data_IF_196551524864
#
_entry.id   IF_196551524864
#
_cell.length_a   1.000
_cell.length_b   1.000
_cell.length_c   1.000
_cell.angle_alpha   90.00
_cell.angle_beta   90.00
_cell.angle_gamma   90.00
#
_symmetry.space_group_name_H-M   'P 1'
#
loop_
_entity.id
_entity.type
_entity.pdbx_description
1 polymer ?
#
# COMPACT_ATOMS: atom_id res chain seq x y z
N UNK A 1 -15.07 3.41 10.97
CA UNK A 1 -14.82 1.70 11.16
C UNK A 1 -13.50 1.70 10.33
N UNK A 2 -13.19 0.47 11.34
CA UNK A 2 -11.41 0.19 10.96
C UNK A 2 -11.57 -1.28 10.48
N UNK A 3 -10.41 -1.95 9.94
CA UNK A 3 -10.42 -2.98 9.26
C UNK A 3 -8.79 -3.07 9.25
N UNK A 4 -8.52 -4.20 9.02
CA UNK A 4 -7.04 -4.52 9.43
C UNK A 4 -6.45 -5.94 8.58
N UNK A 5 -7.69 -5.83 7.78
CA UNK A 5 -6.79 -6.91 6.38
C UNK A 5 -7.75 -6.45 5.03
N UNK A 6 -6.81 -6.74 4.01
CA UNK A 6 -7.36 -6.17 2.60
C UNK A 6 -8.40 -6.12 2.47
N UNK A 7 -9.50 -7.56 2.76
CA UNK A 7 -10.41 -7.93 2.01
C UNK A 7 -11.82 -7.30 3.76
N UNK A 8 -11.63 -7.31 4.71
CA UNK A 8 -12.41 -6.09 5.37
C UNK A 8 -12.46 -4.77 5.37
N UNK A 9 -11.40 -4.53 4.73
CA UNK A 9 -10.61 -2.96 4.18
C UNK A 9 -12.03 -2.61 3.36
N UNK A 10 -11.84 -3.47 2.61
CA UNK A 10 -12.40 -3.22 1.02
C UNK A 10 -14.25 -3.67 1.51
N UNK A 11 -14.79 -4.68 2.36
CA UNK A 11 -15.81 -4.60 2.79
C UNK A 11 -16.30 -3.56 3.43
N UNK A 12 -15.70 -2.85 4.50
CA UNK A 12 -15.90 -1.50 4.95
C UNK A 12 -16.12 -0.54 4.19
N UNK A 13 -15.68 -0.51 3.38
CA UNK A 13 -15.64 0.62 1.84
C UNK A 13 -17.02 0.36 1.03
N UNK A 14 -17.30 -0.68 0.98
CA UNK A 14 -18.54 -0.97 0.75
C UNK A 14 -19.46 -1.08 1.18
N UNK A 15 -19.68 -1.21 2.52
CA UNK A 15 -20.65 -0.68 3.22
C UNK A 15 -20.60 0.48 3.67
N UNK A 16 -19.84 1.37 3.64
CA UNK A 16 -19.57 3.11 3.70
C UNK A 16 -20.67 3.47 2.44
N UNK A 17 -19.85 3.21 1.41
CA UNK A 17 -20.59 3.04 0.53
C UNK A 17 -22.43 3.54 0.18
N UNK A 18 -22.53 1.45 0.48
CA UNK A 18 -24.00 1.20 0.49
C UNK A 18 -24.91 2.17 1.21
N UNK A 19 -24.05 2.43 2.33
CA UNK A 19 -25.46 3.35 3.84
C UNK A 19 -25.03 4.85 3.72
N UNK A 20 -24.19 5.34 3.12
CA UNK A 20 -24.14 6.38 3.11
C UNK A 20 -23.27 6.89 4.67
N UNK A 21 -22.32 6.45 5.12
CA UNK A 21 -22.33 6.32 6.15
C UNK A 21 -21.00 7.71 6.06
N UNK A 22 -20.32 7.88 5.34
CA UNK A 22 -18.99 9.09 5.24
C UNK A 22 -20.00 10.37 5.06
N UNK A 23 -20.80 10.35 4.74
CA UNK A 23 -21.33 11.50 4.54
C UNK A 23 -22.69 11.81 5.62
N UNK A 24 -22.46 10.94 6.76
CA UNK A 24 -23.42 11.04 7.83
C UNK A 24 -22.35 11.51 9.19
N UNK A 25 -20.92 11.15 8.67
CA UNK A 25 -20.43 12.11 9.93
C UNK A 25 -19.34 10.46 10.27
N UNK A 26 -19.60 9.56 9.66
CA UNK A 26 -18.74 8.24 9.96
C UNK A 26 -17.49 7.89 9.34
N UNK A 27 -16.49 8.13 9.75
CA UNK A 27 -15.16 8.09 9.49
C UNK A 27 -14.47 6.47 9.20
N UNK A 28 -13.67 6.09 8.67
CA UNK A 28 -13.36 4.66 8.02
C UNK A 28 -12.41 4.41 7.37
N UNK A 29 -11.44 3.48 7.93
CA UNK A 29 -10.22 2.93 6.93
C UNK A 29 -9.72 1.68 7.28
N UNK A 30 -8.13 1.28 6.64
CA UNK A 30 -7.77 0.01 6.83
C UNK A 30 -6.60 -0.21 6.13
N UNK A 31 -6.34 -1.40 5.47
CA UNK A 31 -5.05 -1.57 5.10
C UNK A 31 -4.99 -2.27 4.00
N UNK A 32 -3.99 -2.28 3.33
CA UNK A 32 -3.74 -3.05 1.84
C UNK A 32 -4.49 -1.98 0.67
N UNK A 33 -3.85 -2.39 -0.65
CA UNK A 33 -4.15 -2.04 -1.52
C UNK A 33 -5.06 -2.22 -2.57
N UNK A 34 -5.81 -2.74 -2.41
CA UNK A 34 -6.95 -3.57 -3.21
C UNK A 34 -7.52 -2.54 -4.06
N UNK A 35 -7.85 -2.63 -5.47
CA UNK A 35 -8.42 -2.13 -6.09
C UNK A 35 -9.92 -0.99 -6.06
N UNK A 36 -10.83 -1.50 -5.22
CA UNK A 36 -12.04 -1.39 -4.66
C UNK A 36 -11.87 -0.46 -3.55
N UNK A 37 -10.75 -1.52 -2.63
CA UNK A 37 -10.34 0.07 -1.34
C UNK A 37 -9.73 1.22 -1.71
N UNK A 38 -9.10 1.04 -3.13
CA UNK A 38 -8.65 2.53 -3.93
C UNK A 38 -9.32 3.57 -4.20
N UNK A 39 -10.43 3.10 -5.03
CA UNK A 39 -11.71 3.45 -5.41
C UNK A 39 -12.54 4.34 -4.20
N UNK A 40 -12.72 3.28 -3.23
CA UNK A 40 -13.65 3.72 -2.09
C UNK A 40 -13.00 5.69 -1.29
N UNK A 41 -11.39 5.51 -1.54
CA UNK A 41 -10.56 6.11 -1.28
C UNK A 41 -10.96 7.63 -2.31
N UNK A 42 -10.75 7.41 -3.24
CA UNK A 42 -11.10 8.54 -4.02
C UNK A 42 -12.65 8.92 -4.36
N UNK A 43 -14.05 8.02 -4.01
CA UNK A 43 -14.78 8.23 -4.06
C UNK A 43 -15.26 8.87 -2.76
N UNK A 44 -14.53 9.20 -1.76
CA UNK A 44 -15.00 9.97 -0.14
C UNK A 44 -15.92 8.72 0.32
N UNK A 45 -15.55 7.44 0.24
CA UNK A 45 -15.62 6.30 0.97
C UNK A 45 -15.31 5.83 2.22
N UNK A 46 -13.73 6.08 1.93
CA UNK A 46 -12.65 5.29 3.01
C UNK A 46 -12.06 7.02 2.92
N UNK A 47 -11.26 7.08 4.22
CA UNK A 47 -10.66 8.13 4.70
C UNK A 47 -9.02 7.90 4.05
N UNK A 48 -8.81 6.71 4.43
CA UNK A 48 -7.41 6.29 4.16
C UNK A 48 -7.47 4.50 3.95
N UNK A 49 -6.22 4.14 3.52
CA UNK A 49 -5.43 2.75 3.48
C UNK A 49 -4.11 2.85 4.19
N UNK A 50 -3.42 1.82 4.76
CA UNK A 50 -1.96 1.66 4.68
C UNK A 50 -1.55 0.94 3.88
N UNK A 51 -0.40 1.58 3.01
CA UNK A 51 0.57 0.41 2.31
C UNK A 51 1.85 -0.06 3.49
N UNK A 52 1.92 -1.31 3.43
CA UNK A 52 2.87 -1.55 3.78
C UNK A 52 4.29 -2.24 3.51
N UNK A 53 4.18 -1.84 2.14
CA UNK A 53 5.07 -2.01 1.05
C UNK A 53 5.80 -2.97 1.09
N UNK A 54 4.81 -4.20 0.40
CA UNK A 54 4.64 -5.35 0.38
C UNK A 54 6.09 -5.37 -0.70
N UNK A 55 6.05 -5.37 -2.05
CA UNK A 55 7.61 -5.09 -2.83
C UNK A 55 8.77 -4.58 -1.74
N UNK A 56 8.93 -4.12 -0.68
CA UNK A 56 10.32 -3.87 -0.15
C UNK A 56 10.57 -4.67 0.75
N UNK A 57 9.49 -5.52 1.16
CA UNK A 57 9.41 -6.58 1.77
C UNK A 57 9.94 -7.84 1.51
N UNK A 58 9.66 -8.07 0.36
CA UNK A 58 10.18 -9.27 -0.72
C UNK A 58 12.03 -8.93 -1.28
N UNK A 59 12.13 -7.66 -1.47
CA UNK A 59 13.21 -7.12 -2.37
C UNK A 59 14.36 -6.97 -0.85
N UNK A 60 13.99 -6.77 -0.20
CA UNK A 60 15.16 -6.98 1.47
C UNK A 60 15.10 -8.10 1.59
N UNK A 61 14.00 -8.85 1.57
CA UNK A 61 14.06 -10.46 1.73
C UNK A 61 15.37 -11.46 0.88
N UNK A 62 15.04 -10.70 -0.33
CA UNK A 62 15.90 -11.81 -1.22
C UNK A 62 17.29 -11.31 -1.18
N UNK A 63 17.21 -9.73 -0.90
CA UNK A 63 19.07 -9.13 -1.02
C UNK A 63 19.34 -9.96 0.59
N UNK A 64 19.17 -9.79 1.41
CA UNK A 64 19.28 -10.28 2.43
C UNK A 64 19.93 -11.86 2.19
N UNK A 65 18.98 -12.49 1.43
CA UNK A 65 19.55 -13.97 1.30
C UNK A 65 20.50 -13.98 -0.01
N UNK A 66 20.44 -13.13 -0.35
CA UNK A 66 21.89 -12.98 -1.16
C UNK A 66 23.48 -12.93 -0.56
N UNK A 67 23.06 -11.90 0.23
CA UNK A 67 24.36 -11.46 0.87
C UNK A 67 24.49 -12.40 1.84
N UNK A 68 24.02 -13.46 3.01
CA UNK A 68 24.09 -14.24 3.74
C UNK A 68 24.82 -15.49 2.70
N UNK A 69 24.08 -16.05 1.77
CA UNK A 69 25.15 -16.78 0.50
C UNK A 69 26.77 -16.28 0.18
N UNK A 70 26.74 -14.65 -0.03
CA UNK A 70 27.98 -14.35 -0.43
C UNK A 70 28.85 -14.53 0.56
N UNK A 71 28.21 -14.28 1.51
CA UNK A 71 29.22 -13.30 2.91
C UNK A 71 29.32 -14.98 3.86
N UNK A 72 29.45 -16.45 3.10
CA UNK A 72 29.70 -17.82 3.71
C UNK A 72 28.68 -17.74 4.92
N UNK A 73 27.26 -17.03 5.36
CA UNK A 73 26.77 -16.91 6.72
C UNK A 73 27.19 -15.75 7.61
N UNK A 74 28.11 -14.85 7.05
CA UNK A 74 28.94 -13.42 8.13
C UNK A 74 28.04 -12.65 8.00
N UNK A 75 27.00 -12.34 7.26
CA UNK A 75 26.14 -11.09 6.75
C UNK A 75 24.58 -12.13 7.31
N UNK A 76 24.01 -11.85 8.15
CA UNK A 76 22.95 -11.98 8.89
C UNK A 76 21.85 -11.71 8.39
N UNK A 77 20.49 -11.88 8.38
CA UNK A 77 19.15 -11.31 8.42
C UNK A 77 19.16 -10.16 9.80
N UNK A 78 18.72 -8.60 8.49
CA UNK A 78 18.53 -7.64 9.90
C UNK A 78 17.15 -6.95 9.96
N UNK A 79 17.03 -6.37 10.92
CA UNK A 79 15.08 -6.13 11.12
C UNK A 79 14.99 -4.88 10.66
N UNK A 80 14.10 -5.01 9.14
CA UNK A 80 14.20 -3.93 7.97
C UNK A 80 12.81 -3.71 8.37
N UNK A 81 12.53 -2.73 8.91
CA UNK A 81 11.24 -1.91 9.13
C UNK A 81 11.21 -1.10 7.42
N UNK A 82 10.28 -2.04 6.88
CA UNK A 82 9.74 -1.05 5.61
C UNK A 82 8.93 0.25 5.72
N UNK A 83 8.52 0.45 6.69
CA UNK A 83 7.52 1.46 6.95
C UNK A 83 6.06 1.55 6.71
N UNK A 84 5.32 2.10 6.87
CA UNK A 84 3.81 2.32 6.71
C UNK A 84 3.23 3.88 6.42
N UNK A 85 2.70 3.55 4.69
CA UNK A 85 2.11 4.91 4.71
C UNK A 85 0.84 5.11 4.08
N UNK A 86 0.37 5.90 4.36
CA UNK A 86 -0.89 6.69 4.61
C UNK A 86 -1.29 6.89 3.34
N UNK A 87 -2.18 6.28 2.82
CA UNK A 87 -3.36 6.70 1.33
C UNK A 87 -4.54 7.34 1.36
N UNK A 88 -4.31 8.67 1.27
CA UNK A 88 -5.21 9.07 1.41
C UNK A 88 -6.23 9.43 0.02
N UNK A 89 -7.02 10.64 -0.25
CA UNK A 89 -7.43 11.18 -0.96
C UNK A 89 -6.61 12.01 -1.89
N UNK A 90 -6.02 12.54 -1.22
CA UNK A 90 -4.94 13.62 -1.61
C UNK A 90 -4.03 12.91 -2.68
N UNK A 91 -3.37 11.96 -2.32
CA UNK A 91 -2.25 10.70 -2.43
C UNK A 91 -2.68 9.17 -3.08
N UNK A 92 -3.80 8.96 -3.48
CA UNK A 92 -4.16 7.91 -4.06
C UNK A 92 -4.35 8.04 -5.51
N UNK A 93 -4.26 8.85 -5.69
CA UNK A 93 -4.46 8.76 -7.57
C UNK A 93 -3.42 8.51 -8.63
N UNK A 94 -1.92 8.56 -7.70
CA UNK A 94 -0.72 7.72 -8.36
C UNK A 94 -0.81 6.23 -8.19
N UNK A 95 -1.49 5.27 -7.07
CA UNK A 95 -1.71 4.21 -6.84
C UNK A 95 -2.88 3.98 -8.10
N UNK A 96 -3.88 4.15 -8.48
CA UNK A 96 -4.59 3.99 -9.49
C UNK A 96 -4.56 4.24 -10.48
N UNK A 97 -3.65 5.30 -11.15
CA UNK A 97 -3.15 5.30 -12.66
C UNK A 97 -1.58 5.01 -13.09
N UNK A 98 -1.12 4.73 -12.46
CA UNK A 98 0.16 4.16 -12.49
C UNK A 98 0.71 2.67 -12.25
N UNK A 99 0.87 2.30 -13.80
CA UNK A 99 0.64 0.74 -14.22
C UNK A 99 2.34 0.98 -13.86
N UNK A 100 2.68 -0.06 -12.53
CA UNK A 100 4.51 -0.64 -12.48
C UNK A 100 4.01 -2.18 -11.61
N UNK A 101 5.71 -2.56 -11.76
CA UNK A 101 5.42 -3.75 -10.82
C UNK A 101 5.82 -3.84 -9.51
N UNK A 102 6.03 -2.81 -8.60
CA UNK A 102 6.15 -2.39 -7.69
C UNK A 102 4.89 -2.26 -6.45
N UNK A 103 3.84 -1.63 -7.38
CA UNK A 103 2.40 -2.12 -6.62
C UNK A 103 1.91 -2.89 -7.48
N UNK A 104 2.47 -4.14 -8.24
CA UNK A 104 1.38 -5.23 -8.70
C UNK A 104 0.62 -5.25 -9.54
N UNK A 105 0.84 -3.78 -10.58
CA UNK A 105 0.05 -3.76 -11.21
C UNK A 105 0.07 -3.94 -12.64
N UNK A 106 1.58 -4.44 -12.93
CA UNK A 106 2.23 -5.16 -14.05
C UNK A 106 3.82 -5.76 -13.79
N UNK A 107 4.10 -6.57 -14.77
CA UNK A 107 5.09 -7.45 -14.98
C UNK A 107 6.17 -7.19 -15.52
N UNK A 108 5.88 -5.55 -16.14
CA UNK A 108 7.38 -5.16 -17.42
C UNK A 108 8.20 -4.28 -16.31
N UNK A 109 9.22 -4.38 -16.74
CA UNK A 109 10.67 -3.78 -16.29
C UNK A 109 10.42 -2.59 -16.51
N UNK A 110 10.27 -1.24 -15.39
CA UNK A 110 10.29 -0.06 -15.98
C UNK A 110 10.63 1.07 -14.80
N UNK A 111 11.35 2.02 -15.34
CA UNK A 111 11.38 3.02 -14.08
C UNK A 111 10.47 4.19 -14.41
N UNK A 112 10.12 4.29 -12.87
CA UNK A 112 8.79 4.89 -12.93
C UNK A 112 9.45 6.91 -12.74
N UNK A 113 9.02 7.81 -13.53
CA UNK A 113 9.27 9.06 -13.68
C UNK A 113 8.64 9.78 -12.14
N UNK A 114 9.63 10.06 -11.25
CA UNK A 114 9.35 10.93 -10.22
C UNK A 114 9.68 12.40 -9.97
N UNK A 115 8.72 13.90 -9.99
CA UNK A 115 9.39 14.74 -9.56
C UNK A 115 9.43 15.23 -8.04
N UNK A 116 10.04 16.13 -7.53
CA UNK A 116 9.71 16.90 -5.92
C UNK A 116 10.72 16.09 -5.01
N UNK A 117 10.76 16.89 -4.26
CA UNK A 117 11.30 16.24 -3.09
C UNK A 117 10.97 14.73 -2.91
N UNK A 118 11.77 14.03 -1.74
CA UNK A 118 11.42 13.11 -1.34
C UNK A 118 10.55 13.22 0.25
N UNK A 119 8.95 13.29 0.70
CA UNK A 119 8.70 13.37 1.25
C UNK A 119 8.49 12.30 2.28
N UNK A 120 8.93 12.93 3.48
CA UNK A 120 8.88 11.58 4.53
C UNK A 120 7.63 11.77 5.23
#
# INVERSE_FOLDING_TARGET
>A
MFAVDAGSTMAVGKAMEKYGLHAKGVHAGGFDLLPETLDAIANDHLDFTIDQQAYLRGFYTVMEMAMFKLSGGLSGPAEVNTGLKFVAKSDVAPYRTTHSRYEGASSAQAVIPRSGPIST
#
